data_IF_891441524599
#
_entry.id   IF_891441524599
#
_cell.length_a   1.000
_cell.length_b   1.000
_cell.length_c   1.000
_cell.angle_alpha   90.00
_cell.angle_beta   90.00
_cell.angle_gamma   90.00
#
_symmetry.space_group_name_H-M   'P 1'
#
loop_
_entity.id
_entity.type
_entity.pdbx_description
1 polymer ?
#
# COMPACT_ATOMS: atom_id res chain seq x y z
N UNK A 1 -10.65 7.59 -0.39
CA UNK A 1 -10.18 6.26 0.57
C UNK A 1 -11.35 5.33 0.66
N UNK A 2 -12.58 5.31 0.65
CA UNK A 2 -14.13 4.66 0.67
C UNK A 2 -14.21 4.18 1.87
N UNK A 3 -13.45 5.02 2.76
CA UNK A 3 -13.46 4.65 4.38
C UNK A 3 -15.00 5.11 4.88
N UNK A 4 -14.87 6.29 4.36
CA UNK A 4 -16.98 6.60 4.87
C UNK A 4 -17.66 6.89 3.49
N UNK A 5 -18.51 6.82 3.63
CA UNK A 5 -18.97 7.23 2.43
C UNK A 5 -20.23 8.84 2.43
N UNK A 6 -20.37 9.26 1.40
CA UNK A 6 -20.31 10.54 1.17
C UNK A 6 -22.26 10.95 1.66
N UNK A 7 -22.27 11.94 2.95
CA UNK A 7 -23.29 12.03 3.16
C UNK A 7 -24.56 12.70 2.10
N UNK A 8 -24.22 13.85 1.39
CA UNK A 8 -24.30 14.11 -0.01
C UNK A 8 -23.40 14.47 -1.02
N UNK A 9 -23.86 14.57 -2.23
CA UNK A 9 -22.79 15.00 -3.49
C UNK A 9 -22.38 13.53 -4.07
N UNK A 10 -21.68 13.91 -5.12
CA UNK A 10 -20.92 12.41 -5.68
C UNK A 10 -19.43 12.58 -5.82
N UNK A 11 -18.53 11.81 -5.62
CA UNK A 11 -17.11 11.19 -6.08
C UNK A 11 -17.34 11.25 -7.16
N UNK A 12 -15.80 12.00 -8.26
CA UNK A 12 -15.56 11.40 -9.57
C UNK A 12 -14.29 11.21 -9.16
N UNK A 13 -13.93 10.49 -10.35
CA UNK A 13 -12.55 9.70 -10.55
C UNK A 13 -12.15 10.21 -11.65
N UNK A 14 -11.53 10.55 -12.59
CA UNK A 14 -11.30 10.74 -14.05
C UNK A 14 -12.49 11.41 -14.60
N UNK A 15 -13.43 11.96 -14.16
CA UNK A 15 -14.67 12.33 -14.56
C UNK A 15 -15.53 11.56 -14.58
N UNK A 16 -15.47 10.28 -13.98
CA UNK A 16 -16.27 9.52 -14.11
C UNK A 16 -17.31 9.18 -12.01
N UNK A 17 -18.45 8.85 -12.68
CA UNK A 17 -19.11 8.71 -11.05
C UNK A 17 -18.26 7.30 -9.97
N UNK A 18 -17.60 7.36 -9.10
CA UNK A 18 -17.30 6.53 -8.89
C UNK A 18 -18.07 6.36 -6.94
N UNK A 19 -18.03 4.94 -6.59
CA UNK A 19 -18.52 4.75 -5.46
C UNK A 19 -17.91 3.15 -4.80
N UNK A 20 -17.17 3.82 -3.71
CA UNK A 20 -16.29 2.61 -2.86
C UNK A 20 -16.99 2.30 -1.77
N UNK A 21 -16.98 0.93 -1.51
CA UNK A 21 -17.34 0.16 -0.14
C UNK A 21 -16.83 -0.17 0.93
N UNK A 22 -15.23 0.30 0.02
CA UNK A 22 -14.23 0.11 1.14
C UNK A 22 -13.01 0.56 0.31
N UNK A 23 -11.44 0.77 1.63
CA UNK A 23 -10.82 0.89 1.15
C UNK A 23 -10.01 -0.29 0.00
N UNK A 24 -10.35 -0.85 0.05
CA UNK A 24 -10.02 -1.94 -1.23
C UNK A 24 -10.47 -1.61 -2.44
N UNK A 25 -11.19 -1.06 -2.51
CA UNK A 25 -11.85 -0.27 -4.31
C UNK A 25 -11.70 1.23 -4.80
N UNK A 26 -11.18 1.76 -3.88
CA UNK A 26 -10.25 2.80 -3.74
C UNK A 26 -8.90 2.53 -4.04
N UNK A 27 -8.05 1.68 -3.47
CA UNK A 27 -6.77 1.35 -3.89
C UNK A 27 -6.51 0.52 -5.29
N UNK A 28 -8.02 -0.35 -5.66
CA UNK A 28 -8.03 -1.13 -6.89
C UNK A 28 -8.24 0.06 -8.38
N UNK A 29 -8.80 1.12 -7.82
CA UNK A 29 -8.91 2.54 -8.67
C UNK A 29 -7.77 3.25 -9.18
N UNK A 30 -6.73 2.63 -8.27
CA UNK A 30 -5.52 3.13 -8.36
C UNK A 30 -5.30 4.55 -7.39
N UNK A 31 -6.11 5.24 -6.37
CA UNK A 31 -5.97 5.46 -5.32
C UNK A 31 -5.14 4.99 -3.90
N UNK A 32 -4.31 5.79 -3.87
CA UNK A 32 -3.03 5.74 -2.74
C UNK A 32 -3.72 6.76 -1.52
N UNK A 33 -3.81 6.52 -0.06
CA UNK A 33 -4.32 7.16 1.05
C UNK A 33 -2.84 7.41 1.74
N UNK A 34 -2.22 8.47 1.94
CA UNK A 34 -1.24 9.20 2.86
C UNK A 34 -1.94 9.93 3.70
N UNK A 35 -2.01 9.51 4.91
CA UNK A 35 -2.28 9.68 6.37
C UNK A 35 -0.97 11.11 6.85
N UNK A 36 -1.40 11.74 7.44
CA UNK A 36 -0.41 12.89 8.03
C UNK A 36 0.34 12.30 9.31
N UNK A 37 0.10 11.03 9.93
CA UNK A 37 0.97 10.72 10.98
C UNK A 37 0.96 9.17 10.37
N UNK A 38 2.14 9.22 9.63
CA UNK A 38 1.83 7.82 9.21
C UNK A 38 2.09 6.61 10.56
N UNK A 39 1.03 5.50 10.69
CA UNK A 39 1.10 4.50 11.82
C UNK A 39 2.24 3.14 10.45
N UNK A 40 3.54 3.44 11.61
CA UNK A 40 4.63 2.57 11.47
C UNK A 40 4.12 1.21 12.35
N UNK A 41 4.54 0.04 11.99
CA UNK A 41 4.60 -1.20 12.72
C UNK A 41 6.04 -0.91 13.36
N UNK A 42 6.30 -0.89 14.18
CA UNK A 42 8.18 -0.88 14.50
C UNK A 42 8.82 -1.67 14.82
N UNK A 43 8.38 -3.13 15.21
CA UNK A 43 8.46 -4.43 15.13
C UNK A 43 8.50 -5.21 13.41
N UNK A 44 8.36 -4.43 12.71
CA UNK A 44 8.38 -4.94 11.05
C UNK A 44 9.53 -4.20 10.61
N UNK A 45 9.97 -4.87 9.21
CA UNK A 45 11.03 -4.44 8.88
C UNK A 45 10.31 -3.27 7.81
N UNK A 46 11.25 -2.77 7.04
CA UNK A 46 10.58 -1.90 5.83
C UNK A 46 9.82 -2.58 5.03
N UNK A 47 10.40 -3.65 4.47
CA UNK A 47 9.66 -4.74 3.22
C UNK A 47 8.76 -4.88 3.83
N UNK A 48 8.32 -5.26 5.01
CA UNK A 48 6.91 -5.68 5.82
C UNK A 48 5.94 -4.60 5.68
N UNK A 49 6.35 -3.10 6.64
CA UNK A 49 5.65 -2.36 6.98
C UNK A 49 4.88 -2.01 5.12
N UNK A 50 6.06 -1.88 4.25
CA UNK A 50 5.60 -1.45 2.63
C UNK A 50 4.88 -2.45 2.18
N UNK A 51 5.11 -3.83 2.46
CA UNK A 51 4.04 -4.62 1.55
C UNK A 51 3.03 -5.60 2.50
N UNK A 52 2.47 -4.74 3.60
CA UNK A 52 1.67 -5.36 4.99
C UNK A 52 0.11 -5.74 4.03
N UNK A 53 0.06 -6.67 4.18
CA UNK A 53 -1.75 -6.94 3.33
C UNK A 53 -1.78 -6.89 1.78
N UNK A 54 -0.42 -6.73 0.74
CA UNK A 54 -0.18 -7.06 -0.10
C UNK A 54 1.36 -7.57 -0.60
N UNK A 55 1.56 -8.37 0.39
CA UNK A 55 3.00 -9.27 0.42
C UNK A 55 2.35 -10.28 -0.77
N UNK A 56 3.23 -10.43 -1.98
CA UNK A 56 3.79 -11.05 -2.68
C UNK A 56 3.95 -12.59 -2.44
N UNK A 57 2.81 -13.30 -3.19
CA UNK A 57 2.67 -14.76 -2.33
C UNK A 57 3.44 -15.49 -3.77
N UNK A 58 4.02 -16.74 -3.01
CA UNK A 58 4.56 -18.15 -3.59
C UNK A 58 3.04 -19.27 -4.08
N UNK A 59 3.17 -20.57 -4.21
CA UNK A 59 2.12 -21.59 -4.21
C UNK A 59 1.86 -21.96 -2.90
N UNK A 60 1.03 -22.47 -2.64
CA UNK A 60 0.72 -22.30 -1.43
C UNK A 60 0.06 -21.47 -0.85
N UNK A 61 0.21 -19.82 -1.28
CA UNK A 61 0.28 -18.83 -0.33
C UNK A 61 0.93 -18.34 0.49
N UNK A 62 1.99 -19.31 0.28
CA UNK A 62 3.35 -18.61 1.43
C UNK A 62 3.57 -17.20 0.81
N UNK A 63 4.40 -16.52 1.78
CA UNK A 63 4.71 -15.19 1.02
C UNK A 63 6.39 -15.58 0.71
N UNK A 64 6.29 -14.81 -0.44
CA UNK A 64 7.51 -14.65 -1.28
C UNK A 64 8.22 -13.67 -0.60
N UNK A 65 9.34 -13.52 0.73
CA UNK A 65 10.25 -12.58 1.29
C UNK A 65 11.10 -12.57 -0.04
N UNK A 66 11.72 -13.15 -0.76
CA UNK A 66 12.99 -12.36 -1.75
C UNK A 66 12.15 -11.27 -2.68
N UNK A 67 11.08 -11.75 -3.15
CA UNK A 67 10.81 -10.82 -4.06
C UNK A 67 10.16 -9.70 -3.44
N UNK A 68 9.77 -9.45 -1.80
CA UNK A 68 9.27 -8.64 -1.38
C UNK A 68 10.79 -7.18 -0.89
N UNK A 69 11.93 -8.00 -1.16
CA UNK A 69 12.97 -7.34 -0.31
C UNK A 69 13.76 -6.53 -1.77
N UNK A 70 13.42 -7.65 -2.84
CA UNK A 70 13.75 -7.08 -4.16
C UNK A 70 12.95 -5.79 -4.91
N UNK A 71 11.79 -5.95 -4.77
CA UNK A 71 10.47 -4.81 -4.92
C UNK A 71 10.74 -3.69 -3.77
N UNK A 72 11.47 -3.48 -2.40
CA UNK A 72 11.69 -2.84 -1.73
C UNK A 72 13.16 -1.88 -1.98
N UNK A 73 13.82 -2.87 -2.34
CA UNK A 73 15.10 -2.34 -2.97
C UNK A 73 15.26 -1.53 -4.03
N UNK A 74 14.36 -1.67 -4.88
CA UNK A 74 13.99 -1.39 -5.98
C UNK A 74 13.02 0.12 -5.92
N UNK A 75 12.20 0.29 -4.92
CA UNK A 75 11.58 1.41 -4.64
C UNK A 75 12.72 2.47 -3.59
N UNK A 76 14.06 2.06 -2.64
CA UNK A 76 14.50 3.02 -2.18
C UNK A 76 15.38 3.56 -3.18
N UNK A 77 15.85 2.77 -3.90
CA UNK A 77 16.57 3.50 -5.15
C UNK A 77 15.94 4.17 -6.44
N UNK A 78 14.66 3.90 -6.37
CA UNK A 78 13.75 5.37 -7.49
C UNK A 78 13.72 6.56 -6.77
N UNK A 79 13.44 6.40 -4.83
CA UNK A 79 13.24 7.49 -4.09
C UNK A 79 14.70 8.17 -3.81
N UNK A 80 15.74 7.47 -4.10
CA UNK A 80 17.12 7.97 -3.61
C UNK A 80 17.96 7.94 -2.46
N UNK A 81 16.81 6.46 -1.33
CA UNK A 81 17.26 6.77 -0.12
C UNK A 81 17.74 5.21 0.18
N UNK A 82 19.39 5.74 0.96
CA UNK A 82 19.81 3.87 1.56
C UNK A 82 19.28 3.59 2.56
N UNK A 83 18.14 2.89 2.60
CA UNK A 83 17.77 2.14 3.88
C UNK A 83 17.69 0.66 3.59
N UNK A 84 18.22 0.07 4.68
CA UNK A 84 18.03 -1.80 4.85
C UNK A 84 16.84 -2.06 4.98
N UNK A 85 16.26 -2.71 3.66
CA UNK A 85 14.89 -3.45 3.74
C UNK A 85 14.37 -4.44 4.73
N UNK A 86 15.34 -4.93 5.62
CA UNK A 86 15.05 -5.76 6.63
C UNK A 86 15.33 -4.98 7.95
N UNK A 87 16.03 -3.61 8.20
CA UNK A 87 15.86 -3.17 9.39
C UNK A 87 14.71 -3.21 9.61
N UNK A 88 14.11 -2.71 10.98
CA UNK A 88 12.72 -2.61 11.52
C UNK A 88 12.78 -1.05 11.64
#
# INVERSE_FOLDING_TARGET
AGVHRPDSGQVLLDGEPVTFHGPADARDAGIAVIYQEPTLFPDLSIAENIFMGRQPRRALGRIDHRATRTATAALMHRLGVELDPDRP
#
